data_IF_436552810009
#
_entry.id   IF_436552810009
#
_cell.length_a   1.000
_cell.length_b   1.000
_cell.length_c   1.000
_cell.angle_alpha   90.00
_cell.angle_beta   90.00
_cell.angle_gamma   90.00
#
_symmetry.space_group_name_H-M   'P 1'
#
loop_
_entity.id
_entity.type
_entity.pdbx_description
1 polymer ?
#
# COMPACT_ATOMS: atom_id res chain seq x y z
N UNK A 1 18.64 28.22 37.40
CA UNK A 1 17.28 26.97 36.75
C UNK A 1 16.78 27.45 35.70
N UNK A 2 16.69 29.01 35.40
CA UNK A 2 15.48 29.06 34.71
C UNK A 2 15.97 28.11 33.22
N UNK A 3 17.14 28.51 33.32
CA UNK A 3 18.28 28.53 31.34
C UNK A 3 18.50 26.86 31.24
N UNK A 4 18.11 26.13 32.32
CA UNK A 4 18.27 24.86 32.44
C UNK A 4 16.67 24.07 31.57
N UNK A 5 15.96 24.57 32.10
CA UNK A 5 14.41 24.54 31.59
C UNK A 5 14.13 24.40 30.37
N UNK A 6 14.58 25.69 29.78
CA UNK A 6 14.67 26.43 28.53
C UNK A 6 15.59 25.07 27.58
N UNK A 7 16.69 24.74 28.14
CA UNK A 7 17.09 23.70 27.26
C UNK A 7 16.55 22.44 26.86
N UNK A 8 16.10 22.02 27.94
CA UNK A 8 15.32 20.75 28.19
C UNK A 8 14.24 20.92 27.56
N UNK A 9 13.30 21.95 27.58
CA UNK A 9 12.20 22.68 26.14
C UNK A 9 12.22 22.48 25.40
N UNK A 10 13.37 22.77 24.23
CA UNK A 10 14.22 22.66 22.99
C UNK A 10 14.35 21.10 22.61
N UNK A 11 14.95 20.33 23.52
CA UNK A 11 15.38 19.17 22.98
C UNK A 11 14.27 18.52 22.99
N UNK A 12 13.35 18.57 23.92
CA UNK A 12 11.98 17.99 23.73
C UNK A 12 10.80 18.29 22.66
N UNK A 13 11.43 19.29 22.17
CA UNK A 13 10.76 20.48 20.94
C UNK A 13 11.12 19.34 19.44
N UNK A 14 12.65 19.11 19.28
CA UNK A 14 13.08 18.72 18.21
C UNK A 14 13.37 17.27 18.34
N UNK A 15 13.09 16.29 19.51
CA UNK A 15 12.55 15.22 19.45
C UNK A 15 11.30 14.55 19.22
N UNK A 16 10.25 15.66 18.85
CA UNK A 16 8.61 15.58 18.27
C UNK A 16 8.69 15.73 16.83
N UNK A 17 9.80 16.70 16.87
CA UNK A 17 10.11 16.98 15.16
C UNK A 17 10.30 16.12 14.26
N UNK A 18 10.94 14.69 14.57
CA UNK A 18 11.44 13.67 13.92
C UNK A 18 10.38 12.71 13.38
N UNK A 19 9.52 12.66 14.60
CA UNK A 19 8.38 11.44 14.05
C UNK A 19 7.36 12.15 12.92
N UNK A 20 6.95 13.37 12.24
CA UNK A 20 6.17 13.53 11.59
C UNK A 20 6.40 13.34 9.89
N UNK A 21 8.02 12.46 10.06
CA UNK A 21 7.84 12.42 8.36
C UNK A 21 7.58 10.82 8.26
N UNK A 22 7.23 10.28 9.38
CA UNK A 22 6.87 8.96 9.66
C UNK A 22 5.68 8.75 9.33
N UNK A 23 4.52 9.59 9.51
CA UNK A 23 2.84 9.86 9.84
C UNK A 23 2.44 9.18 8.15
N UNK A 24 2.69 8.68 7.14
CA UNK A 24 2.61 8.57 6.40
C UNK A 24 3.37 7.46 5.48
N UNK A 25 4.48 6.90 6.28
CA UNK A 25 4.32 5.58 5.88
C UNK A 25 3.96 4.29 6.20
N UNK A 26 3.75 3.45 5.05
CA UNK A 26 3.56 2.32 5.08
C UNK A 26 4.15 1.57 6.14
N UNK A 27 4.21 0.88 6.95
CA UNK A 27 5.08 0.31 8.04
C UNK A 27 6.30 -0.87 7.48
N UNK A 28 6.37 -0.58 6.05
CA UNK A 28 6.87 -1.50 4.95
C UNK A 28 8.15 -0.67 3.90
N UNK A 29 9.06 -0.86 3.98
CA UNK A 29 9.78 -0.56 2.45
C UNK A 29 9.49 -0.55 1.38
N UNK A 30 9.09 0.22 0.62
CA UNK A 30 8.98 -0.28 -0.88
C UNK A 30 10.13 -0.79 -1.61
N UNK A 31 10.51 -1.31 -2.41
CA UNK A 31 11.22 -2.38 -3.21
C UNK A 31 11.50 -1.04 -4.77
N UNK A 32 12.01 -0.27 -4.76
CA UNK A 32 11.89 0.93 -5.38
C UNK A 32 12.65 0.69 -7.13
N UNK A 33 12.10 1.25 -7.87
CA UNK A 33 13.10 1.48 -9.29
C UNK A 33 14.43 0.86 -9.05
N UNK A 34 15.24 -0.19 -9.83
CA UNK A 34 16.71 -0.27 -9.62
C UNK A 34 17.02 -1.00 -8.47
N UNK A 35 15.85 -0.69 -7.54
CA UNK A 35 16.47 -1.93 -6.41
C UNK A 35 16.56 -3.54 -6.45
N UNK A 36 17.18 -4.24 -5.99
CA UNK A 36 17.94 -5.55 -5.90
C UNK A 36 17.19 -6.05 -4.89
N UNK A 37 16.68 -7.86 -5.46
CA UNK A 37 16.24 -8.19 -4.51
C UNK A 37 16.62 -9.74 -4.86
N UNK A 38 17.05 -11.01 -4.16
CA UNK A 38 16.96 -12.08 -4.25
C UNK A 38 16.55 -13.15 -3.76
N UNK A 39 16.37 -14.55 -4.34
CA UNK A 39 15.74 -15.81 -3.38
C UNK A 39 16.78 -16.44 -2.73
N UNK A 40 16.62 -16.87 -1.62
CA UNK A 40 17.94 -17.87 -1.02
C UNK A 40 17.60 -18.56 -0.53
N UNK A 41 17.11 -19.93 -0.44
CA UNK A 41 16.32 -20.95 0.20
C UNK A 41 14.90 -20.85 0.55
N UNK A 42 14.27 -20.29 -0.60
CA UNK A 42 12.72 -19.59 -0.29
C UNK A 42 12.77 -18.54 0.80
N UNK A 43 13.65 -17.81 0.77
CA UNK A 43 13.75 -16.47 1.54
C UNK A 43 14.12 -15.46 0.30
N UNK A 44 13.08 -14.22 0.17
CA UNK A 44 12.99 -13.11 0.05
C UNK A 44 14.31 -12.09 0.35
N UNK A 45 14.85 -11.52 -0.25
CA UNK A 45 15.84 -10.57 0.75
C UNK A 45 16.72 -9.54 -0.29
N UNK A 46 16.45 -8.55 0.14
CA UNK A 46 17.59 -7.40 -0.44
C UNK A 46 19.06 -7.31 -0.14
N UNK A 47 19.51 -8.35 0.54
CA UNK A 47 20.79 -7.99 1.31
C UNK A 47 21.48 -8.84 0.06
N UNK A 48 22.32 -7.93 -0.54
CA UNK A 48 22.87 -8.46 -1.68
C UNK A 48 24.74 -7.64 -1.95
N UNK A 49 25.43 -9.10 -1.82
CA UNK A 49 26.74 -8.47 -1.89
C UNK A 49 27.51 -8.76 -3.22
N UNK A 50 28.65 -7.92 -3.37
CA UNK A 50 28.72 -7.44 -4.53
C UNK A 50 29.20 -8.91 -5.25
N UNK A 51 29.34 -10.07 -4.62
CA UNK A 51 29.76 -11.01 -5.70
C UNK A 51 28.35 -11.97 -6.12
N UNK A 52 27.32 -11.61 -5.19
CA UNK A 52 26.25 -12.26 -6.00
C UNK A 52 25.84 -11.88 -7.11
N UNK A 53 25.67 -13.07 -8.09
CA UNK A 53 25.65 -13.33 -9.41
C UNK A 53 23.71 -13.48 -9.36
N UNK A 54 23.56 -13.86 -8.28
CA UNK A 54 21.91 -13.98 -8.70
C UNK A 54 21.20 -13.69 -7.43
N UNK A 55 20.81 -12.70 -8.60
CA UNK A 55 19.94 -11.55 -8.06
C UNK A 55 18.86 -11.13 -9.12
N UNK A 56 17.45 -10.33 -8.81
CA UNK A 56 16.94 -9.58 -9.31
C UNK A 56 16.70 -7.95 -9.29
N UNK A 57 16.63 -7.64 -10.94
CA UNK A 57 16.47 -5.69 -10.17
C UNK A 57 14.97 -5.86 -10.83
N UNK A 58 14.67 -4.76 -10.08
CA UNK A 58 13.10 -3.95 -10.53
C UNK A 58 13.46 -3.12 -11.51
N UNK A 59 12.43 -2.80 -12.12
CA UNK A 59 12.10 -2.30 -13.45
C UNK A 59 10.61 -2.17 -13.77
N UNK A 60 10.18 -0.85 -13.18
CA UNK A 60 8.92 -0.22 -13.57
C UNK A 60 8.63 -0.35 -15.29
N UNK A 61 7.35 -0.80 -15.70
CA UNK A 61 7.28 -0.91 -17.09
C UNK A 61 7.06 0.35 -17.37
N UNK A 62 7.24 0.08 -18.77
CA UNK A 62 6.42 1.41 -19.79
C UNK A 62 5.49 1.77 -19.67
N UNK A 63 4.49 2.98 -19.74
CA UNK A 63 3.06 3.05 -19.76
C UNK A 63 2.39 3.12 -18.76
N UNK A 64 0.67 3.36 -18.99
CA UNK A 64 -0.05 3.68 -17.88
C UNK A 64 -0.20 2.53 -16.54
N UNK A 65 -0.22 1.84 -16.58
CA UNK A 65 0.29 0.59 -15.77
C UNK A 65 0.93 0.22 -14.28
N UNK A 66 2.27 1.10 -15.16
CA UNK A 66 3.56 1.31 -14.21
C UNK A 66 3.94 0.21 -13.21
N UNK A 67 3.16 -0.94 -13.55
CA UNK A 67 3.94 -2.39 -13.08
C UNK A 67 5.35 -2.99 -12.90
N UNK A 68 5.19 -3.59 -11.73
CA UNK A 68 6.99 -3.81 -11.42
C UNK A 68 7.19 -5.04 -12.58
N UNK A 69 8.22 -4.89 -13.20
CA UNK A 69 8.91 -6.22 -13.81
C UNK A 69 10.58 -6.42 -12.94
N UNK A 70 11.12 -7.85 -12.83
CA UNK A 70 11.80 -8.30 -12.32
C UNK A 70 13.43 -8.81 -13.29
N UNK A 71 14.28 -8.25 -13.42
CA UNK A 71 15.41 -8.85 -14.50
C UNK A 71 15.88 -9.38 -13.92
N UNK A 72 16.94 -10.39 -14.59
CA UNK A 72 18.15 -11.19 -13.93
C UNK A 72 18.91 -9.93 -14.04
N UNK A 73 20.42 -10.75 -13.21
CA UNK A 73 21.20 -9.70 -12.98
C UNK A 73 22.49 -9.51 -14.91
N UNK A 74 21.62 -10.28 -15.70
CA UNK A 74 22.69 -10.15 -16.92
C UNK A 74 21.63 -9.45 -17.64
N UNK A 75 20.51 -8.44 -17.32
CA UNK A 75 19.63 -8.52 -17.60
C UNK A 75 18.77 -8.61 -18.88
N UNK A 76 18.45 -9.65 -18.55
CA UNK A 76 17.40 -11.00 -19.32
C UNK A 76 15.56 -10.54 -18.21
N UNK A 77 14.79 -10.45 -18.77
CA UNK A 77 13.55 -10.16 -18.02
C UNK A 77 13.45 -11.83 -17.16
N UNK A 78 13.25 -11.58 -16.12
CA UNK A 78 12.75 -13.06 -15.12
C UNK A 78 11.04 -13.01 -15.10
N UNK A 79 10.29 -11.83 -14.67
CA UNK A 79 9.18 -12.25 -14.51
C UNK A 79 8.72 -10.70 -13.78
N UNK A 80 7.16 -10.82 -13.56
CA UNK A 80 6.65 -9.87 -13.45
C UNK A 80 5.52 -9.92 -12.58
N UNK A 81 5.26 -9.02 -11.51
CA UNK A 81 4.07 -9.03 -10.43
C UNK A 81 2.77 -8.71 -10.40
N UNK A 82 2.43 -7.71 -12.02
CA UNK A 82 1.56 -6.95 -12.10
C UNK A 82 1.52 -6.26 -11.10
N UNK A 83 2.18 -6.21 -10.15
CA UNK A 83 1.68 -4.75 -9.11
C UNK A 83 2.24 -3.74 -9.34
N UNK A 84 1.84 -2.51 -8.18
CA UNK A 84 2.81 -1.64 -8.55
C UNK A 84 3.15 -0.82 -7.23
N UNK A 85 3.48 -1.77 -6.02
CA UNK A 85 4.50 -1.94 -4.83
C UNK A 85 4.67 -3.13 -4.28
N UNK A 86 5.55 -3.18 -3.69
CA UNK A 86 6.00 -4.35 -3.70
C UNK A 86 7.15 -3.93 -2.20
N UNK A 87 7.01 -5.38 -1.16
CA UNK A 87 7.75 -5.05 -0.14
C UNK A 87 8.24 -6.15 0.83
N UNK A 88 9.45 -6.59 1.43
CA UNK A 88 9.53 -7.90 1.77
C UNK A 88 9.18 -8.04 3.47
N UNK A 89 8.58 -9.12 3.69
CA UNK A 89 7.86 -9.44 4.71
C UNK A 89 7.49 -10.71 5.07
N UNK A 90 8.63 -10.41 6.26
CA UNK A 90 9.10 -12.05 7.36
C UNK A 90 9.72 -12.94 5.96
N UNK A 91 10.55 -12.49 4.75
CA UNK A 91 11.49 -13.15 3.89
C UNK A 91 10.34 -13.61 2.61
N UNK A 92 9.12 -13.07 2.89
CA UNK A 92 7.99 -13.40 2.00
C UNK A 92 7.91 -12.14 1.01
N UNK A 93 7.94 -12.00 -0.46
CA UNK A 93 8.02 -11.28 -1.68
C UNK A 93 6.01 -10.92 -1.43
N UNK A 94 5.92 -9.80 -1.03
CA UNK A 94 4.29 -8.97 -0.96
C UNK A 94 4.19 -8.15 -2.02
N UNK A 95 2.87 -8.63 -2.89
CA UNK A 95 3.09 -7.38 -3.94
C UNK A 95 1.69 -6.53 -3.46
N UNK A 96 1.10 -5.43 -3.80
CA UNK A 96 -0.10 -4.81 -3.86
C UNK A 96 -0.48 -4.08 -5.83
N UNK A 97 -1.32 -4.26 -6.07
CA UNK A 97 -2.38 -3.95 -7.44
C UNK A 97 -3.04 -2.73 -6.97
N UNK A 98 -2.88 -1.80 -7.63
CA UNK A 98 -3.73 -0.76 -7.32
C UNK A 98 -4.99 -0.84 -7.81
N UNK A 99 -4.77 -1.67 -9.19
CA UNK A 99 -6.19 -1.92 -9.70
C UNK A 99 -6.98 -2.82 -9.46
N UNK A 100 -6.48 -3.71 -8.53
CA UNK A 100 -7.60 -4.82 -7.96
C UNK A 100 -7.65 -4.45 -6.42
N UNK A 101 -6.97 -4.09 -5.95
CA UNK A 101 -6.89 -3.55 -4.47
C UNK A 101 -6.61 -4.54 -3.69
N UNK A 102 -5.85 -5.63 -4.10
CA UNK A 102 -5.64 -6.81 -3.57
C UNK A 102 -3.88 -7.12 -3.16
N UNK A 103 -3.55 -7.59 -1.81
CA UNK A 103 -2.46 -7.80 -1.61
C UNK A 103 -2.10 -9.41 -1.88
N UNK A 104 -0.93 -9.80 -2.25
CA UNK A 104 -0.34 -10.82 -3.08
C UNK A 104 1.09 -11.48 -2.14
N UNK A 105 1.02 -12.74 -2.29
CA UNK A 105 2.10 -13.05 -2.08
C UNK A 105 2.43 -13.86 -3.19
N UNK A 106 4.36 -13.70 -3.21
CA UNK A 106 4.67 -14.51 -4.55
C UNK A 106 5.97 -15.97 -3.95
N UNK A 107 5.88 -16.76 -4.48
CA UNK A 107 6.52 -17.43 -4.67
C UNK A 107 7.82 -17.82 -6.21
N UNK A 108 9.02 -18.15 -6.08
CA UNK A 108 9.46 -18.51 -7.55
C UNK A 108 10.18 -20.07 -7.05
N UNK A 109 9.86 -20.78 -8.11
CA UNK A 109 10.05 -21.60 -8.24
C UNK A 109 10.38 -22.13 -9.76
N UNK A 110 11.66 -23.29 -10.06
CA UNK A 110 11.62 -23.83 -11.43
C UNK A 110 11.56 -22.91 -12.49
N UNK A 111 11.84 -21.50 -12.08
CA UNK A 111 11.86 -20.34 -13.17
C UNK A 111 10.75 -19.48 -13.23
N UNK A 112 9.45 -20.33 -12.45
CA UNK A 112 8.15 -19.18 -12.56
C UNK A 112 7.54 -18.59 -11.67
N UNK A 113 7.05 -17.81 -11.32
CA UNK A 113 6.27 -16.68 -10.21
C UNK A 113 5.08 -17.07 -10.26
N UNK A 114 5.05 -17.77 -8.88
CA UNK A 114 3.79 -18.31 -8.81
C UNK A 114 3.29 -16.89 -7.45
N UNK A 115 1.74 -16.75 -7.53
CA UNK A 115 1.02 -16.03 -6.92
C UNK A 115 -0.21 -15.84 -6.01
N UNK A 116 -0.10 -15.91 -4.99
CA UNK A 116 -1.30 -16.22 -4.47
C UNK A 116 -1.93 -14.99 -3.91
N UNK A 117 -3.26 -14.81 -3.15
CA UNK A 117 -3.86 -13.84 -3.15
C UNK A 117 -3.77 -13.60 -1.24
N UNK A 118 -3.38 -12.52 -0.29
CA UNK A 118 -3.79 -12.83 0.77
C UNK A 118 -4.84 -13.08 0.98
N UNK A 119 -4.94 -13.59 2.56
CA UNK A 119 -6.38 -13.17 3.10
C UNK A 119 -6.39 -12.06 3.77
N UNK A 120 -7.72 -11.86 4.89
CA UNK A 120 -8.24 -10.57 5.08
C UNK A 120 -7.25 -10.83 6.48
N UNK A 121 -7.12 -11.96 7.40
CA UNK A 121 -6.56 -12.61 8.44
C UNK A 121 -5.18 -11.79 8.52
N UNK A 122 -4.69 -12.25 7.09
CA UNK A 122 -3.24 -12.11 6.68
C UNK A 122 -2.81 -10.52 6.81
N UNK A 123 -3.28 -10.15 5.69
CA UNK A 123 -3.44 -8.56 5.57
C UNK A 123 -3.85 -8.06 7.03
N UNK A 124 -4.64 -8.10 8.02
CA UNK A 124 -5.11 -7.62 9.09
C UNK A 124 -3.72 -7.90 10.32
N UNK A 125 -2.91 -8.88 10.13
CA UNK A 125 -1.86 -9.19 10.98
C UNK A 125 -0.35 -8.50 10.62
N UNK A 126 -0.23 -7.98 9.36
CA UNK A 126 0.42 -7.05 8.49
C UNK A 126 0.57 -5.56 9.02
N UNK A 127 -0.92 -4.83 9.24
CA UNK A 127 -1.43 -3.77 9.15
C UNK A 127 -2.25 -3.59 10.33
N UNK A 128 -2.11 -3.73 11.48
CA UNK A 128 -2.40 -3.79 13.08
C UNK A 128 -3.53 -2.47 13.07
N UNK A 129 -2.56 -1.42 13.10
CA UNK A 129 -3.25 -0.22 12.78
C UNK A 129 -4.39 0.22 11.97
N UNK A 130 -4.54 -0.48 10.82
CA UNK A 130 -5.14 0.09 9.80
C UNK A 130 -6.75 -0.83 9.97
N UNK A 131 -7.81 -0.27 9.62
CA UNK A 131 -8.86 -0.80 9.59
C UNK A 131 -9.42 -1.13 7.88
N UNK A 132 -9.43 -2.31 7.90
CA UNK A 132 -9.81 -2.96 6.30
C UNK A 132 -11.18 -2.78 6.46
N UNK A 133 -11.79 -2.74 5.21
CA UNK A 133 -13.34 -1.90 4.60
C UNK A 133 -13.43 -2.93 3.36
N UNK A 134 -13.97 -3.48 3.51
CA UNK A 134 -14.23 -4.41 1.86
C UNK A 134 -15.44 -3.85 1.45
N UNK A 135 -15.20 -4.08 -0.33
CA UNK A 135 -16.00 -3.32 -1.52
C UNK A 135 -17.29 -3.78 -1.07
N UNK A 136 -17.67 -5.07 -1.03
CA UNK A 136 -19.05 -5.63 -0.48
C UNK A 136 -19.71 -5.05 0.85
N UNK A 137 -18.63 -4.06 1.77
CA UNK A 137 -19.55 -3.89 3.09
C UNK A 137 -20.21 -2.76 2.35
N UNK A 138 -20.26 -2.07 0.86
CA UNK A 138 -20.73 -0.82 0.68
C UNK A 138 -22.67 -1.63 0.26
N UNK A 139 -23.49 -0.93 0.78
CA UNK A 139 -24.90 -0.70 0.55
C UNK A 139 -25.08 -0.68 -1.47
N UNK A 140 -25.53 -1.88 -1.60
CA UNK A 140 -25.76 -2.37 -3.21
C UNK A 140 -26.95 -1.09 -3.81
N UNK A 141 -27.67 -0.69 -2.77
CA UNK A 141 -28.60 0.43 -3.30
C UNK A 141 -27.66 2.17 -3.54
N UNK A 142 -26.75 1.97 -2.65
CA UNK A 142 -26.30 3.34 -2.19
C UNK A 142 -24.98 3.51 -2.95
N UNK A 143 -24.04 2.69 -3.00
CA UNK A 143 -22.54 2.61 -2.91
C UNK A 143 -22.23 3.48 -1.64
N UNK A 144 -22.90 3.89 -0.11
CA UNK A 144 -22.13 4.19 0.57
C UNK A 144 -22.04 3.09 1.77
N UNK A 145 -21.33 3.47 2.51
CA UNK A 145 -20.71 2.43 4.14
C UNK A 145 -20.61 3.73 5.18
N UNK A 146 -21.20 3.72 6.35
CA UNK A 146 -21.02 4.87 7.53
C UNK A 146 -20.23 4.00 8.24
N UNK A 147 -19.04 4.75 8.62
CA UNK A 147 -18.07 3.90 9.39
C UNK A 147 -17.56 5.11 10.76
N UNK A 148 -17.77 4.83 11.93
CA UNK A 148 -17.67 5.50 12.81
C UNK A 148 -15.75 6.02 12.95
N UNK A 149 -14.98 7.07 13.10
CA UNK A 149 -13.69 7.56 13.19
C UNK A 149 -13.53 7.34 14.95
N UNK A 150 -12.17 6.54 14.61
CA UNK A 150 -11.19 5.82 15.72
C UNK A 150 -9.76 6.80 15.62
N UNK A 151 -9.64 7.21 16.92
CA UNK A 151 -8.93 8.52 17.15
C UNK A 151 -8.43 9.69 16.02
N UNK A 152 -7.81 10.38 16.31
CA UNK A 152 -7.35 11.86 15.39
C UNK A 152 -6.67 10.74 14.00
N UNK A 153 -6.27 10.34 14.14
CA UNK A 153 -5.56 9.38 12.31
C UNK A 153 -6.73 7.61 12.54
N UNK A 154 -6.87 7.97 11.62
CA UNK A 154 -8.08 6.57 11.08
C UNK A 154 -7.23 5.92 9.84
N UNK A 155 -6.34 5.09 10.11
CA UNK A 155 -6.17 4.19 8.94
C UNK A 155 -6.90 3.43 8.24
N UNK A 156 -7.27 3.50 6.91
CA UNK A 156 -8.39 2.51 6.21
C UNK A 156 -7.44 2.06 4.88
N UNK A 157 -8.08 0.66 5.16
CA UNK A 157 -7.47 -0.15 4.23
C UNK A 157 -8.93 -0.27 3.00
N UNK A 158 -9.02 -0.19 1.58
CA UNK A 158 -10.07 -0.52 1.16
C UNK A 158 -9.56 -2.09 0.35
N UNK A 159 -10.31 -2.84 1.13
CA UNK A 159 -9.72 -4.44 0.27
C UNK A 159 -10.98 -4.64 -0.65
N UNK A 160 -10.39 -4.89 -2.02
CA UNK A 160 -11.69 -5.91 -3.46
C UNK A 160 -11.64 -7.07 -2.81
N UNK A 161 -12.96 -7.59 -2.14
CA UNK A 161 -13.37 -8.84 -2.29
C UNK A 161 -14.74 -9.50 -3.30
N UNK A 162 -14.70 -8.78 -4.60
CA UNK A 162 -15.31 -8.58 -5.66
C UNK A 162 -14.62 -8.88 -7.10
N UNK A 163 -15.27 -9.34 -8.27
CA UNK A 163 -14.67 -9.28 -9.64
C UNK A 163 -14.55 -8.16 -10.06
N UNK A 164 -14.52 -6.64 -9.37
CA UNK A 164 -14.41 -5.26 -10.14
C UNK A 164 -13.00 -4.83 -9.88
N UNK A 165 -12.81 -4.40 -11.38
CA UNK A 165 -11.44 -3.70 -11.37
C UNK A 165 -11.53 -2.01 -11.15
N UNK A 166 -10.25 -1.15 -10.51
CA UNK A 166 -10.54 -0.46 -9.81
C UNK A 166 -9.38 0.37 -10.58
N UNK A 167 -9.03 -0.08 -11.69
CA UNK A 167 -7.88 1.41 -12.76
C UNK A 167 -8.13 2.28 -12.28
N UNK A 168 -7.30 3.40 -12.03
CA UNK A 168 -7.88 4.76 -12.53
C UNK A 168 -8.93 5.54 -11.02
N UNK A 169 -9.25 4.07 -10.40
CA UNK A 169 -9.87 5.22 -8.97
C UNK A 169 -8.68 5.87 -8.06
N UNK A 170 -9.80 7.06 -7.66
CA UNK A 170 -8.96 7.47 -6.43
C UNK A 170 -9.70 8.08 -5.09
N UNK A 171 -9.38 8.35 -4.32
CA UNK A 171 -9.95 8.88 -3.02
C UNK A 171 -10.14 10.39 -3.33
N UNK A 172 -11.73 10.78 -3.09
CA UNK A 172 -11.94 12.92 -3.31
C UNK A 172 -12.45 13.05 -2.12
N UNK A 173 -12.56 14.14 -1.32
CA UNK A 173 -13.26 14.57 -0.47
C UNK A 173 -13.33 16.35 -0.53
N UNK A 174 -15.04 16.44 -0.85
CA UNK A 174 -14.94 18.10 -0.28
C UNK A 174 -15.46 18.22 1.31
N UNK A 175 -15.81 17.86 2.03
CA UNK A 175 -16.01 18.43 3.36
C UNK A 175 -14.80 17.34 4.82
N UNK A 176 -14.22 16.33 4.50
CA UNK A 176 -13.37 15.49 5.16
C UNK A 176 -11.99 16.08 4.95
N UNK A 177 -10.77 15.47 5.82
CA UNK A 177 -9.32 15.71 4.92
C UNK A 177 -8.89 14.32 5.24
N UNK A 178 -7.98 13.88 3.91
CA UNK A 178 -7.40 12.57 4.52
C UNK A 178 -5.70 13.29 3.42
N UNK A 179 -4.86 11.89 4.14
CA UNK A 179 -3.53 12.03 3.26
C UNK A 179 -3.69 10.49 2.87
N UNK A 180 -3.13 10.54 1.31
CA UNK A 180 -3.02 9.70 0.88
C UNK A 180 -1.77 8.61 0.80
N UNK A 181 -1.96 7.14 0.98
CA UNK A 181 -0.59 6.38 0.74
C UNK A 181 -0.13 6.61 -0.82
N UNK A 182 1.02 5.63 -0.78
CA UNK A 182 1.52 5.07 -2.22
C UNK A 182 0.43 4.05 -2.72
N UNK A 183 -0.19 3.26 -1.77
CA UNK A 183 -1.32 2.54 -2.49
C UNK A 183 -2.61 3.11 -2.72
N UNK A 184 -2.91 2.82 -3.72
CA UNK A 184 -4.68 3.38 -3.95
C UNK A 184 -5.96 3.26 -2.89
N UNK A 185 -5.83 2.23 -2.52
CA UNK A 185 -7.14 1.67 -1.66
C UNK A 185 -6.27 1.94 -0.63
N UNK A 186 -5.36 3.08 0.53
CA UNK A 186 -4.89 2.71 1.90
C UNK A 186 -5.18 4.85 1.90
N UNK A 187 -5.73 4.90 3.05
CA UNK A 187 -6.17 6.36 2.97
C UNK A 187 -5.64 6.64 5.18
N UNK A 188 -5.07 7.65 5.57
CA UNK A 188 -5.22 8.40 6.78
C UNK A 188 -6.27 9.22 6.69
N UNK A 189 -7.02 9.14 7.31
CA UNK A 189 -8.62 9.90 7.68
C UNK A 189 -8.09 11.06 8.54
N UNK A 190 -7.90 12.32 8.74
CA UNK A 190 -7.67 13.67 9.72
C UNK A 190 -8.54 14.34 10.06
N UNK A 191 -10.06 14.24 9.66
CA UNK A 191 -11.07 14.85 9.55
C UNK A 191 -12.26 14.21 8.83
N UNK A 192 -13.32 13.93 10.04
CA UNK A 192 -14.57 13.14 9.38
C UNK A 192 -15.42 14.07 8.16
N UNK A 193 -15.89 13.24 7.62
CA UNK A 193 -16.55 13.47 6.37
C UNK A 193 -16.81 12.41 5.52
N UNK A 194 -17.35 12.85 4.25
CA UNK A 194 -18.05 12.28 3.00
C UNK A 194 -16.44 12.07 2.08
N UNK A 195 -16.21 10.92 1.73
CA UNK A 195 -14.55 10.19 1.40
C UNK A 195 -15.72 9.60 -0.05
N UNK A 196 -15.48 9.78 -1.45
CA UNK A 196 -15.61 9.17 -2.40
C UNK A 196 -14.13 8.71 -3.01
N UNK A 197 -14.84 7.28 -3.34
CA UNK A 197 -13.56 6.62 -4.41
C UNK A 197 -14.37 6.08 -5.62
N UNK A 198 -13.35 6.88 -6.17
CA UNK A 198 -14.12 7.00 -7.81
C UNK A 198 -13.06 6.98 -8.85
N UNK A 199 -13.60 6.51 -10.31
CA UNK A 199 -12.93 6.73 -11.43
C UNK A 199 -12.70 7.90 -12.16
N UNK A 200 -12.01 8.24 -11.91
CA UNK A 200 -11.76 9.99 -12.45
C UNK A 200 -13.05 11.15 -12.35
N UNK A 201 -14.11 10.28 -10.98
CA UNK A 201 -14.80 11.22 -10.85
C UNK A 201 -16.38 10.53 -11.40
N UNK A 202 -16.02 9.96 -12.13
CA UNK A 202 -17.23 9.29 -12.78
C UNK A 202 -18.24 8.45 -11.81
N UNK A 203 -19.61 8.30 -12.30
CA UNK A 203 -20.58 7.32 -11.52
C UNK A 203 -21.38 6.82 -12.40
N UNK A 204 -20.93 5.79 -13.03
CA UNK A 204 -21.61 4.85 -14.07
C UNK A 204 -21.82 3.12 -13.28
N UNK A 205 -23.00 2.60 -14.36
CA UNK A 205 -23.20 0.80 -13.75
C UNK A 205 -21.93 0.47 -13.55
N UNK A 206 -20.46 0.94 -14.98
CA UNK A 206 -19.58 0.02 -14.58
C UNK A 206 -18.26 0.96 -13.47
N UNK A 207 -18.51 1.82 -13.43
CA UNK A 207 -17.18 2.56 -13.03
C UNK A 207 -18.54 3.45 -11.48
N UNK A 208 -19.12 2.70 -10.84
CA UNK A 208 -19.66 3.05 -9.70
C UNK A 208 -18.76 4.00 -8.66
N UNK A 209 -19.40 4.99 -7.79
CA UNK A 209 -18.77 5.44 -6.90
C UNK A 209 -19.02 4.65 -5.34
N UNK A 210 -17.66 4.85 -4.42
CA UNK A 210 -17.76 4.23 -3.53
C UNK A 210 -17.77 5.52 -2.20
N UNK A 211 -18.67 5.52 -1.23
CA UNK A 211 -18.93 6.77 -0.90
C UNK A 211 -18.63 6.02 0.86
N UNK A 212 -17.75 6.17 1.49
CA UNK A 212 -17.18 6.06 3.13
C UNK A 212 -17.85 7.71 3.50
N UNK A 213 -19.21 7.29 4.77
CA UNK A 213 -19.33 8.12 5.51
C UNK A 213 -19.19 8.06 6.93
N UNK A 214 -17.42 8.56 7.22
CA UNK A 214 -16.83 9.14 8.33
C UNK A 214 -17.26 9.87 9.27
N UNK A 215 -18.11 9.46 10.26
CA UNK A 215 -18.59 10.16 11.49
C UNK A 215 -17.54 10.29 12.56
#
# INVERSE_FOLDING_TARGET
MKKIFFSLLILFAVALTSSASELLNIPYKNIKEEDKIKLNNDVWTNKISRRDSDYFVKIVSDGTGSYSEFYNSDGTFAFTTGCQYEFLYKGDLIGYSNQDLKFYDFTYADGLLNRRELSVDEIASMFPDFKIIKISEFSTNTNSLKVKKEGHNFKIILLNDTDRNFYHYSFSSGNGKFENYPLTGLINITKKGMFQFSHFGDNTKNNPWFILLVR
#
